data_IF_025077404099
#
_entry.id   IF_025077404099
#
_cell.length_a   1.000
_cell.length_b   1.000
_cell.length_c   1.000
_cell.angle_alpha   90.00
_cell.angle_beta   90.00
_cell.angle_gamma   90.00
#
_symmetry.space_group_name_H-M   'P 1'
#
loop_
_entity.id
_entity.type
_entity.pdbx_description
1 polymer ?
#
# COMPACT_ATOMS: atom_id res chain seq x y z
N UNK A 1 0.13 2.52 2.54
CA UNK A 1 0.12 3.80 1.88
C UNK A 1 -0.99 3.83 0.86
N UNK A 2 -1.15 3.49 -0.39
CA UNK A 2 -2.18 3.13 -1.24
C UNK A 2 -3.68 3.06 -0.86
N UNK A 3 -3.87 2.36 0.26
CA UNK A 3 -5.27 2.21 0.98
C UNK A 3 -5.78 3.60 1.81
N UNK A 4 -4.76 3.95 2.40
CA UNK A 4 -4.84 5.29 3.11
C UNK A 4 -5.04 6.13 2.14
N UNK A 5 -4.47 6.70 0.88
CA UNK A 5 -4.54 6.97 0.39
C UNK A 5 -5.52 7.54 -0.89
N UNK A 6 -5.95 5.90 -0.55
CA UNK A 6 -7.65 6.15 -1.61
C UNK A 6 -8.63 6.63 -0.67
N UNK A 7 -8.63 6.36 0.71
CA UNK A 7 -9.55 6.75 1.60
C UNK A 7 -9.43 8.53 1.63
N UNK A 8 -8.31 9.05 1.67
CA UNK A 8 -8.01 10.27 1.68
C UNK A 8 -9.24 11.15 0.29
N UNK A 9 -8.61 10.39 -0.98
CA UNK A 9 -9.07 10.72 -2.28
C UNK A 9 -10.92 10.91 -2.26
N UNK A 10 -11.63 9.70 -1.18
CA UNK A 10 -12.61 9.25 -1.61
C UNK A 10 -13.62 10.74 -0.49
N UNK A 11 -13.03 10.62 0.34
CA UNK A 11 -13.53 11.34 1.99
C UNK A 11 -13.41 12.60 2.17
N UNK A 12 -12.30 13.12 0.80
CA UNK A 12 -11.70 14.84 1.36
C UNK A 12 -12.93 15.54 0.08
N UNK A 13 -13.55 16.35 0.84
CA UNK A 13 -14.70 17.86 0.31
C UNK A 13 -13.64 18.58 -0.93
N UNK A 14 -12.60 18.83 -0.48
CA UNK A 14 -11.91 19.69 -1.22
C UNK A 14 -10.91 18.34 -2.31
N UNK A 15 -11.84 19.02 -3.88
CA UNK A 15 -11.54 18.38 -4.98
C UNK A 15 -10.04 18.37 -5.51
N UNK A 16 -9.48 19.21 -5.39
CA UNK A 16 -7.78 19.73 -5.66
C UNK A 16 -6.64 18.75 -4.59
N UNK A 17 -7.06 18.73 -3.77
CA UNK A 17 -6.73 17.63 -2.71
C UNK A 17 -6.67 16.49 -2.59
N UNK A 18 -7.93 15.86 -3.08
CA UNK A 18 -8.42 14.53 -3.25
C UNK A 18 -8.41 13.79 -5.03
N UNK A 19 -7.75 15.13 -5.81
CA UNK A 19 -7.09 14.01 -6.91
C UNK A 19 -5.56 14.39 -6.99
N UNK A 20 -5.10 15.04 -6.18
CA UNK A 20 -3.37 15.13 -5.91
C UNK A 20 -3.51 13.62 -4.50
N UNK A 21 -3.97 13.65 -3.86
CA UNK A 21 -4.10 11.79 -3.29
C UNK A 21 -4.64 10.59 -3.85
N UNK A 22 -5.84 11.05 -4.87
CA UNK A 22 -5.85 9.64 -6.46
C UNK A 22 -4.18 9.20 -6.82
N UNK A 23 -3.70 10.51 -7.51
CA UNK A 23 -2.24 10.35 -7.94
C UNK A 23 -1.23 9.61 -7.33
N UNK A 24 -1.61 10.19 -6.39
CA UNK A 24 -0.01 9.58 -5.27
C UNK A 24 -0.56 7.89 -5.42
N UNK A 25 -1.85 7.64 -5.03
CA UNK A 25 -2.19 6.21 -4.93
C UNK A 25 -1.90 5.61 -5.99
N UNK A 26 -2.07 5.99 -7.12
CA UNK A 26 -1.53 5.14 -8.44
C UNK A 26 -0.39 5.01 -8.52
N UNK A 27 0.79 6.03 -8.03
CA UNK A 27 1.72 5.97 -8.39
C UNK A 27 2.44 4.46 -7.42
N UNK A 28 1.86 4.86 -6.22
CA UNK A 28 1.96 3.33 -4.60
C UNK A 28 1.56 2.28 -5.68
N UNK A 29 0.52 2.27 -6.25
CA UNK A 29 0.20 0.75 -7.00
C UNK A 29 1.06 0.21 -8.16
N UNK A 30 2.03 1.17 -8.66
CA UNK A 30 2.65 1.24 -9.47
C UNK A 30 4.13 0.73 -9.04
N UNK A 31 5.00 1.26 -8.20
CA UNK A 31 5.74 0.97 -7.28
C UNK A 31 5.73 -0.34 -6.96
N UNK A 32 4.88 -0.86 -5.92
CA UNK A 32 4.29 -2.32 -5.27
C UNK A 32 4.71 -3.58 -6.38
N UNK A 33 3.92 -3.16 -7.42
CA UNK A 33 4.27 -3.83 -8.80
C UNK A 33 5.32 -3.88 -9.04
N UNK A 34 5.81 -2.96 -9.02
CA UNK A 34 7.41 -2.90 -9.90
C UNK A 34 8.26 -3.71 -9.27
N UNK A 35 8.31 -3.40 -7.89
CA UNK A 35 9.00 -4.50 -6.87
C UNK A 35 8.40 -6.35 -6.62
N UNK A 36 7.63 -6.01 -6.82
CA UNK A 36 7.16 -7.43 -6.82
C UNK A 36 7.32 -8.21 -8.39
N UNK A 37 7.57 -7.60 -9.08
CA UNK A 37 8.32 -8.24 -10.47
C UNK A 37 9.91 -8.33 -10.74
N UNK A 38 10.24 -7.55 -10.20
CA UNK A 38 11.87 -7.90 -9.63
C UNK A 38 12.38 -8.56 -8.96
N UNK A 39 11.42 -9.02 -7.82
CA UNK A 39 11.95 -9.97 -6.67
C UNK A 39 11.44 -11.55 -6.99
N UNK A 40 10.35 -11.37 -8.40
CA UNK A 40 10.33 -12.51 -9.06
C UNK A 40 10.75 -13.01 -10.28
N UNK A 41 11.71 -12.16 -10.85
CA UNK A 41 12.68 -11.90 -11.93
C UNK A 41 14.14 -12.41 -11.45
N UNK A 42 14.56 -12.04 -10.28
CA UNK A 42 15.64 -12.43 -9.20
C UNK A 42 15.93 -13.46 -8.11
N UNK A 43 14.66 -13.80 -7.74
CA UNK A 43 13.67 -14.75 -6.98
C UNK A 43 13.67 -15.96 -7.64
N UNK A 44 13.57 -16.91 -6.68
CA UNK A 44 12.52 -17.86 -6.98
C UNK A 44 10.77 -17.61 -6.86
N UNK A 45 10.35 -17.86 -7.91
CA UNK A 45 8.96 -17.57 -7.92
C UNK A 45 8.12 -18.12 -6.37
N UNK A 46 8.29 -19.17 -6.20
CA UNK A 46 7.48 -20.01 -5.10
C UNK A 46 8.12 -19.50 -3.75
N UNK A 47 9.55 -18.95 -3.53
CA UNK A 47 9.61 -18.30 -2.45
C UNK A 47 8.98 -16.94 -2.48
N UNK A 48 9.37 -16.23 -3.77
CA UNK A 48 8.94 -15.12 -3.46
C UNK A 48 7.32 -14.39 -2.94
N UNK A 49 6.60 -15.62 -3.50
CA UNK A 49 4.88 -15.65 -3.87
C UNK A 49 4.28 -16.37 -2.25
N UNK A 50 5.53 -16.46 -1.54
CA UNK A 50 5.22 -16.89 -0.54
C UNK A 50 5.52 -16.44 0.80
N UNK A 51 7.04 -15.15 1.00
CA UNK A 51 7.07 -14.62 1.18
C UNK A 51 6.22 -13.10 1.18
N UNK A 52 5.33 -13.18 0.17
CA UNK A 52 4.79 -11.95 -0.49
C UNK A 52 3.67 -11.99 0.56
N UNK A 53 3.22 -13.29 0.69
CA UNK A 53 1.86 -13.93 1.49
C UNK A 53 1.82 -13.53 2.96
N UNK A 54 3.16 -13.92 3.41
CA UNK A 54 3.56 -13.89 4.85
C UNK A 54 3.59 -12.39 5.53
N UNK A 55 4.43 -11.63 4.38
CA UNK A 55 4.34 -9.83 4.41
C UNK A 55 2.80 -9.78 4.65
N UNK A 56 1.87 -9.29 3.64
CA UNK A 56 0.55 -9.30 3.58
C UNK A 56 -0.11 -9.72 4.88
N UNK A 57 0.05 -11.07 5.54
CA UNK A 57 -0.90 -11.21 6.79
C UNK A 57 0.03 -10.50 7.87
N UNK A 58 1.28 -10.18 7.98
CA UNK A 58 1.77 -9.52 8.73
C UNK A 58 1.43 -8.08 8.75
N UNK A 59 0.95 -7.24 7.76
CA UNK A 59 0.40 -6.14 7.80
C UNK A 59 -0.83 -5.93 8.32
N UNK A 60 -1.78 -7.10 7.69
CA UNK A 60 -2.56 -6.82 8.06
C UNK A 60 -2.95 -6.85 9.83
N UNK A 61 -2.53 -7.73 10.58
CA UNK A 61 -2.32 -7.60 11.62
C UNK A 61 -1.27 -6.48 12.32
N UNK A 62 -0.75 -5.45 11.60
CA UNK A 62 -0.48 -4.63 12.12
C UNK A 62 -1.14 -3.50 12.02
N UNK A 63 -1.61 -3.95 10.96
CA UNK A 63 -3.18 -2.32 10.52
C UNK A 63 -4.18 -2.66 11.56
N UNK A 64 -4.78 -3.50 11.99
CA UNK A 64 -5.63 -3.76 12.92
C UNK A 64 -4.77 -2.87 14.84
N UNK A 65 -3.67 -3.59 14.97
CA UNK A 65 -3.21 -2.59 15.69
C UNK A 65 -2.99 -1.02 15.79
N UNK A 66 -2.51 -0.57 14.81
CA UNK A 66 -2.79 0.90 14.64
C UNK A 66 -3.41 1.76 13.76
N UNK A 67 -4.46 0.73 13.99
CA UNK A 67 -5.95 1.60 13.91
C UNK A 67 -6.65 2.44 15.27
N UNK A 68 -5.68 2.57 16.40
CA UNK A 68 -5.93 3.28 17.77
C UNK A 68 -5.08 4.43 18.00
N UNK A 69 -4.32 4.75 16.86
CA UNK A 69 -3.72 6.17 17.06
C UNK A 69 -3.57 7.00 15.29
N UNK A 70 -4.36 7.58 15.61
CA UNK A 70 -4.23 8.81 14.14
C UNK A 70 -3.19 9.47 13.70
N UNK A 71 -1.71 8.77 13.31
CA UNK A 71 -0.67 9.24 12.54
C UNK A 71 -0.54 8.74 11.56
N UNK A 72 -0.05 9.93 10.50
CA UNK A 72 -0.67 9.24 8.85
C UNK A 72 1.14 8.80 8.08
N UNK A 73 2.07 9.04 9.59
CA UNK A 73 3.22 8.34 9.86
C UNK A 73 3.37 8.04 11.31
N UNK A 74 3.63 7.23 11.71
CA UNK A 74 4.06 7.36 13.39
C UNK A 74 4.91 8.63 13.73
#
# INVERSE_FOLDING_TARGET
SCERFRLLSEELEDKKLADFYRKLMISEANHYTMFLKFARQYGQREVVDQKWKDLLEFEAQIMKDLSKTELIHG
#
